data_IF_607104329427
#
_entry.id   IF_607104329427
#
_cell.length_a   1.000
_cell.length_b   1.000
_cell.length_c   1.000
_cell.angle_alpha   90.00
_cell.angle_beta   90.00
_cell.angle_gamma   90.00
#
_symmetry.space_group_name_H-M   'P 1'
#
loop_
_entity.id
_entity.type
_entity.pdbx_description
1 polymer ?
#
# COMPACT_ATOMS: atom_id res chain seq x y z
N UNK A 1 -34.79 27.83 59.13
CA UNK A 1 -34.28 27.30 57.94
C UNK A 1 -35.13 26.72 56.70
N UNK A 2 -34.70 27.66 56.21
CA UNK A 2 -35.03 27.99 54.91
C UNK A 2 -34.94 27.72 53.61
N UNK A 3 -36.02 26.33 52.90
CA UNK A 3 -35.93 25.80 52.23
C UNK A 3 -35.55 25.99 50.76
N UNK A 4 -34.78 25.77 49.94
CA UNK A 4 -35.31 26.72 48.68
C UNK A 4 -35.88 25.59 47.73
N UNK A 5 -36.63 26.24 47.39
CA UNK A 5 -37.78 25.53 46.23
C UNK A 5 -37.46 24.60 44.94
N UNK A 6 -38.10 23.78 44.75
CA UNK A 6 -37.42 23.13 43.30
C UNK A 6 -37.77 23.63 42.25
N UNK A 7 -38.27 25.05 41.93
CA UNK A 7 -38.50 26.24 41.34
C UNK A 7 -37.12 26.93 40.65
N UNK A 8 -36.20 27.24 42.06
CA UNK A 8 -34.94 27.96 41.78
C UNK A 8 -33.95 27.09 40.85
N UNK A 9 -33.89 25.66 41.36
CA UNK A 9 -32.77 24.70 40.51
C UNK A 9 -33.03 24.38 39.20
N UNK A 10 -34.34 24.58 38.85
CA UNK A 10 -34.16 24.26 36.83
C UNK A 10 -34.03 25.09 36.26
N UNK A 11 -33.51 26.90 36.97
CA UNK A 11 -33.50 28.24 35.88
C UNK A 11 -32.17 28.23 35.68
N UNK A 12 -31.15 27.61 36.62
CA UNK A 12 -29.68 27.68 36.40
C UNK A 12 -28.73 26.51 35.36
N UNK A 13 -29.91 25.57 34.79
CA UNK A 13 -29.36 24.78 33.90
C UNK A 13 -29.49 24.82 32.18
N UNK A 14 -30.02 26.08 32.15
CA UNK A 14 -30.64 26.05 30.46
C UNK A 14 -29.84 27.22 29.48
N UNK A 15 -28.71 27.81 30.01
CA UNK A 15 -27.87 28.32 29.67
C UNK A 15 -26.63 28.26 29.08
N UNK A 16 -26.01 26.45 29.36
CA UNK A 16 -24.33 26.43 29.49
C UNK A 16 -24.82 25.08 27.87
N UNK A 17 -25.65 24.80 27.35
CA UNK A 17 -25.54 23.85 26.26
C UNK A 17 -25.65 24.19 24.84
N UNK A 18 -25.32 25.71 24.51
CA UNK A 18 -25.73 26.28 23.26
C UNK A 18 -23.96 26.48 22.41
N UNK A 19 -23.32 26.26 22.97
CA UNK A 19 -21.90 26.76 22.80
C UNK A 19 -21.05 26.03 22.05
N UNK A 20 -21.02 24.59 22.64
CA UNK A 20 -20.08 23.52 22.32
C UNK A 20 -19.82 22.94 21.23
N UNK A 21 -20.97 22.87 20.68
CA UNK A 21 -20.60 22.26 19.16
C UNK A 21 -20.08 23.00 18.22
N UNK A 22 -19.99 24.16 18.11
CA UNK A 22 -19.52 25.32 17.27
C UNK A 22 -17.91 25.14 17.54
N UNK A 23 -17.57 25.29 18.84
CA UNK A 23 -16.05 25.60 19.15
C UNK A 23 -15.35 24.05 18.81
N UNK A 24 -16.03 22.85 19.38
CA UNK A 24 -15.60 21.62 19.05
C UNK A 24 -15.45 21.30 17.48
N UNK A 25 -16.47 21.72 16.29
CA UNK A 25 -16.37 21.93 14.95
C UNK A 25 -15.53 22.70 15.10
N UNK A 26 -15.34 23.88 15.29
CA UNK A 26 -14.10 24.62 14.56
C UNK A 26 -12.57 24.41 15.20
N UNK A 27 -12.49 23.45 16.55
CA UNK A 27 -11.42 22.79 16.63
C UNK A 27 -10.82 21.40 16.40
N UNK A 28 -12.22 21.00 15.35
CA UNK A 28 -12.45 19.93 14.85
C UNK A 28 -11.21 20.24 12.94
N UNK A 29 -12.06 21.12 13.05
CA UNK A 29 -11.85 22.48 11.45
C UNK A 29 -10.11 22.77 11.53
N UNK A 30 -9.46 23.04 12.56
CA UNK A 30 -7.95 23.15 12.85
C UNK A 30 -7.42 22.12 13.26
N UNK A 31 -7.74 21.17 13.41
CA UNK A 31 -6.83 20.07 13.44
C UNK A 31 -6.95 18.76 12.59
N UNK A 32 -7.92 19.19 11.12
CA UNK A 32 -7.53 18.09 9.80
C UNK A 32 -6.16 18.54 9.09
N UNK A 33 -5.68 16.92 9.23
CA UNK A 33 -4.40 17.06 8.24
C UNK A 33 -4.71 17.36 6.80
N UNK A 34 -3.93 18.52 6.42
CA UNK A 34 -3.78 19.12 5.13
C UNK A 34 -3.04 18.17 4.15
N UNK A 35 -3.50 17.66 3.38
CA UNK A 35 -3.02 16.66 2.17
C UNK A 35 -2.90 17.38 0.90
N UNK A 36 -1.65 17.03 0.02
CA UNK A 36 -1.22 17.40 -1.01
C UNK A 36 -0.91 15.74 -1.86
N UNK A 37 -2.13 15.75 -2.91
CA UNK A 37 -1.71 14.57 -3.84
C UNK A 37 -1.10 14.66 -4.82
N UNK A 38 -0.06 13.89 -5.23
CA UNK A 38 1.00 13.60 -6.13
C UNK A 38 1.12 12.54 -7.05
N UNK A 39 0.37 12.32 -8.22
CA UNK A 39 -0.24 11.89 -9.20
C UNK A 39 -2.27 11.92 -8.75
N UNK A 40 -2.86 11.98 -9.44
CA UNK A 40 -3.85 12.04 -9.60
C UNK A 40 -4.63 11.09 -10.16
N UNK A 41 -4.10 9.93 -11.13
CA UNK A 41 -4.67 8.89 -11.85
C UNK A 41 -5.78 8.27 -10.91
N UNK A 42 -6.15 6.95 -11.86
CA UNK A 42 -7.18 5.94 -10.82
C UNK A 42 -6.48 5.61 -9.92
N UNK A 43 -5.35 5.41 -9.06
CA UNK A 43 -4.98 5.02 -7.95
C UNK A 43 -4.94 5.96 -7.12
N UNK A 44 -4.28 7.17 -7.14
CA UNK A 44 -4.35 8.46 -6.55
C UNK A 44 -5.80 9.05 -5.96
N UNK A 45 -6.85 8.93 -7.26
CA UNK A 45 -8.45 9.18 -6.93
C UNK A 45 -8.86 8.73 -5.85
N UNK A 46 -8.81 6.97 -5.70
CA UNK A 46 -9.58 6.36 -5.16
C UNK A 46 -8.80 6.56 -3.94
N UNK A 47 -7.27 6.62 -3.92
CA UNK A 47 -7.06 6.67 -2.41
C UNK A 47 -7.56 8.20 -1.50
N UNK A 48 -7.48 9.09 -2.24
CA UNK A 48 -7.75 10.82 -2.34
C UNK A 48 -9.62 10.26 -1.54
N UNK A 49 -10.42 9.71 -2.83
CA UNK A 49 -11.71 9.55 -1.89
C UNK A 49 -11.60 9.15 -0.55
N UNK A 50 -10.80 7.99 0.06
CA UNK A 50 -10.74 7.57 1.85
C UNK A 50 -10.42 8.61 2.40
N UNK A 51 -9.40 9.47 1.65
CA UNK A 51 -8.83 10.44 2.26
C UNK A 51 -10.06 11.61 2.61
N UNK A 52 -10.46 11.85 1.84
CA UNK A 52 -11.51 12.76 1.64
C UNK A 52 -13.02 12.41 2.63
N UNK A 53 -13.29 11.42 2.48
CA UNK A 53 -14.04 10.33 3.28
C UNK A 53 -13.99 10.66 4.62
N UNK A 54 -12.89 10.62 5.25
CA UNK A 54 -12.36 10.15 6.39
C UNK A 54 -12.35 11.33 7.59
N UNK A 55 -12.90 13.12 7.19
CA UNK A 55 -13.15 13.94 7.85
C UNK A 55 -12.08 14.74 8.45
N UNK A 56 -10.61 13.64 8.64
CA UNK A 56 -9.78 14.05 9.71
C UNK A 56 -8.57 14.87 8.41
N UNK A 57 -8.99 14.55 7.36
CA UNK A 57 -7.82 15.26 6.33
C UNK A 57 -8.69 15.87 5.55
N UNK A 58 -7.88 17.01 5.03
CA UNK A 58 -8.42 17.74 3.57
C UNK A 58 -7.61 17.92 2.81
N UNK A 59 -7.78 17.62 1.69
CA UNK A 59 -7.21 17.52 0.39
C UNK A 59 -7.01 18.98 0.11
N UNK A 60 -5.93 19.70 -0.40
CA UNK A 60 -5.38 21.23 -0.73
C UNK A 60 -4.67 21.30 -1.86
N UNK A 61 -3.91 20.15 -2.20
CA UNK A 61 -3.31 20.53 -3.34
C UNK A 61 -3.58 19.59 -4.56
N UNK A 62 -3.32 19.58 -5.55
CA UNK A 62 -3.53 18.14 -6.58
C UNK A 62 -2.62 18.24 -7.63
N UNK A 63 -1.32 17.31 -7.76
CA UNK A 63 -0.36 17.46 -8.78
C UNK A 63 -0.28 16.56 -9.80
N UNK A 64 -0.69 16.50 -10.93
CA UNK A 64 -0.35 15.93 -12.22
C UNK A 64 0.35 16.28 -13.61
N UNK A 65 1.01 15.56 -13.99
CA UNK A 65 1.72 16.21 -15.63
C UNK A 65 0.00 16.19 -16.62
N UNK A 66 -0.76 15.45 -16.21
CA UNK A 66 -1.63 15.27 -17.09
C UNK A 66 -2.80 16.55 -16.43
N UNK A 67 -3.07 17.41 -16.69
CA UNK A 67 -4.40 17.92 -16.50
C UNK A 67 -5.93 17.58 -16.75
N UNK A 68 -6.06 16.52 -17.19
CA UNK A 68 -7.83 16.28 -17.44
C UNK A 68 -7.75 14.78 -15.93
N UNK A 69 -6.36 14.45 -15.23
CA UNK A 69 -6.51 13.52 -14.28
C UNK A 69 -7.21 14.82 -12.70
N UNK A 70 -6.19 15.59 -12.93
CA UNK A 70 -7.06 16.51 -12.32
C UNK A 70 -8.36 16.88 -12.16
N UNK A 71 -9.11 17.11 -12.94
CA UNK A 71 -10.30 17.64 -13.44
C UNK A 71 -11.39 16.19 -12.93
N UNK A 72 -10.94 15.29 -13.62
CA UNK A 72 -11.20 14.25 -13.09
C UNK A 72 -11.11 13.69 -11.78
N UNK A 73 -10.07 13.92 -10.82
CA UNK A 73 -10.23 14.14 -9.32
C UNK A 73 -11.06 15.37 -9.04
N UNK A 74 -11.09 16.37 -9.05
CA UNK A 74 -11.92 17.48 -8.78
C UNK A 74 -13.60 16.81 -8.47
N UNK A 75 -13.81 16.44 -10.08
CA UNK A 75 -15.02 15.29 -10.45
C UNK A 75 -15.83 14.55 -9.04
N UNK A 76 -14.65 13.59 -9.11
CA UNK A 76 -14.53 12.26 -8.16
C UNK A 76 -14.55 13.01 -6.33
N UNK A 77 -13.93 13.36 -5.82
CA UNK A 77 -14.11 14.58 -4.73
C UNK A 77 -14.35 15.92 -4.47
N UNK A 78 -15.56 16.50 -5.09
CA UNK A 78 -16.46 17.60 -4.75
C UNK A 78 -15.33 18.37 -3.48
N UNK A 79 -14.74 17.89 -2.49
CA UNK A 79 -14.15 18.95 -1.38
C UNK A 79 -13.12 19.33 -1.85
N UNK A 80 -12.43 18.83 -3.19
CA UNK A 80 -11.28 19.43 -3.67
C UNK A 80 -11.40 20.74 -5.11
N UNK A 81 -12.55 20.96 -5.08
CA UNK A 81 -12.99 22.36 -5.92
C UNK A 81 -12.40 22.87 -5.90
N UNK A 82 -11.19 23.37 -4.64
CA UNK A 82 -10.64 24.68 -4.46
C UNK A 82 -9.29 24.28 -4.24
N UNK A 83 -8.69 23.26 -4.22
CA UNK A 83 -7.62 22.78 -4.16
C UNK A 83 -6.99 23.18 -5.41
N UNK A 84 -5.42 23.48 -4.74
CA UNK A 84 -4.69 24.28 -5.86
C UNK A 84 -3.85 23.11 -6.91
N UNK A 85 -3.97 23.40 -7.97
CA UNK A 85 -3.51 22.55 -8.92
C UNK A 85 -1.75 22.68 -9.29
N UNK A 86 -1.08 21.91 -9.14
CA UNK A 86 0.29 21.79 -9.43
C UNK A 86 0.63 20.85 -10.87
N UNK A 87 1.82 21.38 -11.69
CA UNK A 87 2.12 20.74 -12.71
C UNK A 87 3.13 19.85 -12.19
N UNK A 88 4.37 20.54 -11.61
CA UNK A 88 4.96 20.10 -10.73
C UNK A 88 5.44 20.00 -9.19
N UNK A 89 5.71 18.76 -8.74
CA UNK A 89 5.40 17.96 -7.90
C UNK A 89 6.37 19.10 -6.26
N UNK A 90 7.50 19.41 -6.96
CA UNK A 90 8.33 20.48 -5.90
C UNK A 90 8.03 21.47 -6.09
N UNK A 91 6.74 21.98 -6.45
CA UNK A 91 6.08 23.21 -6.21
C UNK A 91 4.98 23.24 -4.97
N UNK A 92 4.08 21.95 -4.99
CA UNK A 92 3.61 21.69 -4.23
C UNK A 92 4.08 20.84 -2.66
N UNK A 93 5.38 20.50 -2.64
CA UNK A 93 6.33 19.96 -1.60
C UNK A 93 6.76 21.02 -1.10
N UNK A 94 6.90 22.31 -1.97
CA UNK A 94 7.32 23.58 -1.26
C UNK A 94 6.32 24.46 -0.20
N UNK A 95 5.15 24.35 -0.75
CA UNK A 95 4.05 24.76 0.32
C UNK A 95 3.95 24.70 1.84
N UNK A 96 4.25 25.41 2.60
CA UNK A 96 4.29 24.66 3.97
C UNK A 96 2.56 24.58 4.34
N UNK A 97 1.83 24.77 3.91
CA UNK A 97 0.33 24.45 4.61
C UNK A 97 0.02 22.99 3.90
N UNK A 98 0.90 22.70 3.38
CA UNK A 98 0.67 21.15 3.33
C UNK A 98 1.17 20.64 4.74
N UNK A 99 0.58 19.45 5.26
CA UNK A 99 1.00 18.30 6.26
C UNK A 99 1.80 17.12 6.06
N UNK A 100 0.56 16.97 5.13
CA UNK A 100 0.92 15.29 4.39
C UNK A 100 0.99 15.20 2.76
N UNK A 101 1.41 14.43 2.21
CA UNK A 101 1.35 14.20 0.92
C UNK A 101 1.08 12.60 0.48
N UNK A 102 -0.09 12.33 -0.42
CA UNK A 102 -0.21 11.33 -1.12
C UNK A 102 0.55 11.19 -2.45
N UNK A 103 1.15 9.82 -2.44
CA UNK A 103 2.23 9.73 -3.65
C UNK A 103 1.59 8.78 -4.26
N UNK A 104 1.09 8.63 -5.45
CA UNK A 104 0.42 7.57 -6.52
C UNK A 104 0.29 7.25 -7.87
N UNK A 105 2.20 8.31 -7.75
CA UNK A 105 2.94 8.29 -9.55
C UNK A 105 3.02 6.64 -10.46
N UNK A 106 3.34 6.81 -11.08
CA UNK A 106 4.06 5.52 -11.63
C UNK A 106 5.10 5.21 -10.68
N UNK A 107 5.40 3.71 -10.64
CA UNK A 107 6.04 3.37 -10.03
C UNK A 107 8.11 3.61 -9.93
N UNK A 108 7.98 3.72 -11.19
CA UNK A 108 10.04 4.55 -11.14
C UNK A 108 9.84 5.60 -11.08
N UNK A 109 8.89 6.24 -10.23
CA UNK A 109 8.98 7.73 -9.81
C UNK A 109 8.79 7.62 -8.82
N UNK A 110 8.14 6.66 -7.98
CA UNK A 110 8.56 6.22 -6.16
C UNK A 110 9.54 7.02 -5.53
N UNK A 111 11.06 6.49 -5.95
CA UNK A 111 11.76 6.91 -5.51
C UNK A 111 12.00 8.33 -5.10
N UNK A 112 12.22 8.63 -6.69
CA UNK A 112 12.25 10.25 -6.51
C UNK A 112 11.70 10.84 -5.90
N UNK A 113 10.18 10.74 -5.87
CA UNK A 113 8.96 11.69 -5.18
C UNK A 113 9.72 11.67 -3.61
N UNK A 114 9.56 10.33 -2.93
CA UNK A 114 10.00 9.95 -1.89
C UNK A 114 11.09 10.74 -1.13
N UNK A 115 11.98 10.55 -1.54
CA UNK A 115 13.27 11.97 -1.22
C UNK A 115 13.09 13.33 -1.30
N UNK A 116 11.97 13.91 -2.56
CA UNK A 116 11.81 14.84 -2.10
C UNK A 116 10.90 15.00 -1.32
N UNK A 117 9.82 14.38 -1.07
CA UNK A 117 8.82 14.45 0.32
C UNK A 117 9.70 14.65 1.87
N UNK A 118 10.62 13.41 1.92
CA UNK A 118 11.46 13.37 2.50
C UNK A 118 11.89 15.06 3.08
N UNK A 119 12.57 15.07 2.33
CA UNK A 119 13.53 16.49 1.89
C UNK A 119 12.49 18.11 2.46
N UNK A 120 11.14 17.65 1.73
CA UNK A 120 10.27 18.72 2.48
C UNK A 120 10.05 18.54 3.62
N UNK A 121 10.15 17.61 4.68
CA UNK A 121 9.69 17.51 5.66
C UNK A 121 8.26 17.28 6.25
N UNK A 122 7.81 16.13 4.76
CA UNK A 122 6.41 16.19 5.17
C UNK A 122 5.67 14.57 5.47
N UNK A 123 4.71 14.64 5.96
CA UNK A 123 4.20 13.30 6.18
C UNK A 123 3.66 12.41 5.09
N UNK A 124 3.80 11.41 4.66
CA UNK A 124 4.07 10.27 3.75
C UNK A 124 3.02 9.24 3.46
N UNK A 125 2.06 9.51 2.70
CA UNK A 125 1.53 8.30 2.94
C UNK A 125 1.80 7.85 1.05
N UNK A 126 2.63 6.60 0.95
CA UNK A 126 3.05 6.26 -1.33
C UNK A 126 2.71 5.02 -1.11
N UNK A 127 2.30 5.03 -2.49
CA UNK A 127 1.94 4.01 -3.01
C UNK A 127 2.63 2.67 -3.00
N UNK A 128 2.59 1.56 -3.10
CA UNK A 128 3.27 0.98 -3.48
C UNK A 128 3.97 0.43 -5.00
N UNK A 129 4.97 -0.75 -5.52
CA UNK A 129 6.29 -0.88 -4.32
C UNK A 129 7.37 0.25 -4.21
N UNK A 130 8.46 0.54 -3.44
CA UNK A 130 9.23 1.46 -3.39
C UNK A 130 9.83 1.84 -4.61
N UNK A 131 9.71 0.67 -5.57
CA UNK A 131 10.64 1.54 -7.15
C UNK A 131 10.83 -0.24 -7.62
N UNK A 132 11.07 0.52 -9.21
CA UNK A 132 11.28 -0.35 -10.66
C UNK A 132 12.28 -1.38 -10.48
N UNK A 133 13.05 -0.96 -9.90
CA UNK A 133 14.59 -1.45 -9.96
C UNK A 133 15.79 -1.70 -8.44
N UNK A 134 16.54 -2.28 -8.43
CA UNK A 134 17.51 -2.29 -7.50
C UNK A 134 17.85 -0.61 -7.27
N UNK A 135 18.44 -0.12 -8.14
CA UNK A 135 19.02 1.23 -7.60
C UNK A 135 17.92 2.26 -7.44
N UNK A 136 16.54 2.13 -7.89
CA UNK A 136 15.76 2.84 -7.18
C UNK A 136 15.27 2.66 -6.00
N UNK A 137 14.74 1.78 -5.45
CA UNK A 137 14.85 1.28 -4.15
C UNK A 137 15.94 1.39 -3.30
N UNK A 138 17.20 1.12 -3.59
CA UNK A 138 18.18 1.77 -2.93
C UNK A 138 18.45 3.38 -2.60
N UNK A 139 17.87 4.03 -3.14
CA UNK A 139 17.67 5.43 -3.56
C UNK A 139 16.32 5.91 -2.49
N UNK A 140 15.74 5.11 -2.70
CA UNK A 140 14.48 5.11 -1.55
C UNK A 140 14.89 4.74 -0.16
N UNK A 141 15.24 3.60 -0.26
CA UNK A 141 16.00 3.03 1.51
C UNK A 141 17.00 4.38 1.73
N UNK A 142 18.04 4.81 1.20
CA UNK A 142 18.99 5.95 1.85
C UNK A 142 18.15 7.24 2.23
N UNK A 143 17.01 7.80 1.27
CA UNK A 143 16.23 8.51 1.51
C UNK A 143 15.10 8.51 2.89
N UNK A 144 15.05 6.98 2.90
CA UNK A 144 14.29 6.43 4.45
C UNK A 144 15.14 6.85 5.53
N UNK A 145 16.38 6.37 5.65
CA UNK A 145 17.18 6.68 6.79
C UNK A 145 17.43 7.99 7.38
N UNK A 146 17.26 8.99 6.18
CA UNK A 146 17.62 10.59 6.52
C UNK A 146 16.15 10.97 6.58
N UNK A 147 15.24 10.58 7.05
CA UNK A 147 13.63 11.28 7.17
C UNK A 147 13.82 11.55 8.81
N UNK A 148 13.24 12.49 9.21
CA UNK A 148 12.95 13.24 9.55
C UNK A 148 11.90 12.24 11.02
N UNK A 149 12.91 11.76 11.68
CA UNK A 149 11.99 11.13 12.72
C UNK A 149 10.36 11.82 13.62
N UNK A 150 10.09 12.84 13.49
CA UNK A 150 9.20 13.16 13.73
C UNK A 150 7.60 13.40 12.92
N UNK A 151 7.96 12.86 11.00
CA UNK A 151 7.17 12.40 10.24
C UNK A 151 6.79 10.91 10.10
N UNK A 152 5.48 11.25 9.62
CA UNK A 152 5.02 9.73 9.55
C UNK A 152 4.87 9.37 8.12
N UNK A 153 5.58 7.62 7.87
CA UNK A 153 5.99 7.17 6.81
C UNK A 153 5.01 5.60 6.37
N UNK A 154 4.56 5.83 5.56
CA UNK A 154 3.32 4.40 5.25
C UNK A 154 3.69 4.44 3.63
N UNK A 155 3.75 2.88 3.76
CA UNK A 155 4.11 2.39 2.22
C UNK A 155 2.22 1.97 2.02
N UNK A 156 2.06 1.81 0.77
CA UNK A 156 0.49 1.19 0.51
C UNK A 156 0.27 -0.18 0.49
N UNK A 157 1.30 -1.02 1.70
CA UNK A 157 0.67 -2.50 1.71
C UNK A 157 -0.24 -2.44 2.62
N UNK A 158 -1.40 -1.99 2.36
CA UNK A 158 -2.82 -2.25 3.03
C UNK A 158 -3.00 -3.28 3.76
N UNK A 159 -2.36 -4.53 3.42
CA UNK A 159 -3.04 -5.95 4.24
C UNK A 159 -2.30 -5.89 5.66
N UNK A 160 -1.40 -5.28 5.72
CA UNK A 160 -0.80 -5.05 7.17
C UNK A 160 -1.51 -3.94 7.68
N UNK A 161 -2.43 -3.52 8.03
CA UNK A 161 -3.14 -2.47 8.41
C UNK A 161 -4.27 -3.13 8.13
N UNK A 162 -5.06 -4.42 7.98
CA UNK A 162 -6.55 -5.03 8.60
C UNK A 162 -5.96 -5.95 9.31
N UNK A 163 -7.48 -5.80 10.08
CA UNK A 163 -7.31 -6.74 11.49
C UNK A 163 -6.95 -8.09 11.67
N UNK A 164 -7.99 -8.78 10.21
CA UNK A 164 -8.06 -9.80 10.27
C UNK A 164 -6.39 -10.33 9.69
N UNK A 165 -5.72 -9.75 8.81
CA UNK A 165 -4.34 -10.09 8.34
C UNK A 165 -3.43 -9.86 9.55
N UNK A 166 -3.82 -9.41 10.48
CA UNK A 166 -2.99 -8.81 12.04
C UNK A 166 -3.06 -10.31 12.91
N UNK A 167 -4.31 -10.78 12.75
CA UNK A 167 -4.98 -11.73 13.45
C UNK A 167 -4.42 -13.33 12.75
N UNK A 168 -4.39 -12.93 11.36
CA UNK A 168 -3.36 -14.20 10.83
C UNK A 168 -1.97 -14.32 11.03
N UNK A 169 -1.21 -13.05 11.15
CA UNK A 169 -0.01 -12.90 11.71
C UNK A 169 0.14 -13.53 12.77
N UNK A 170 -0.65 -13.00 13.75
CA UNK A 170 -0.46 -13.52 15.28
C UNK A 170 -0.55 -15.28 15.60
N UNK A 171 -1.76 -15.65 14.55
CA UNK A 171 -1.86 -17.05 14.77
C UNK A 171 -0.48 -17.77 14.22
N UNK A 172 0.30 -17.20 13.17
CA UNK A 172 1.80 -17.76 13.05
C UNK A 172 2.55 -17.64 13.72
N UNK A 173 2.89 -16.02 14.55
CA UNK A 173 3.77 -15.80 15.36
C UNK A 173 3.86 -16.35 16.58
N UNK A 174 2.56 -16.76 16.99
CA UNK A 174 2.37 -17.41 18.30
C UNK A 174 2.61 -19.09 18.31
N UNK A 175 3.21 -19.96 17.34
CA UNK A 175 3.16 -20.63 16.94
C UNK A 175 1.86 -21.94 16.92
N UNK A 176 1.13 -21.37 16.79
CA UNK A 176 -0.65 -21.77 16.53
C UNK A 176 -0.42 -22.65 15.23
N UNK A 177 0.28 -22.80 14.23
CA UNK A 177 -0.02 -24.05 13.04
C UNK A 177 1.47 -25.00 13.64
N UNK A 178 2.54 -24.54 14.60
CA UNK A 178 3.44 -25.16 14.64
C UNK A 178 4.78 -24.87 13.87
N UNK A 179 5.79 -25.58 13.55
CA UNK A 179 6.93 -25.35 12.48
C UNK A 179 6.12 -25.08 11.30
N UNK A 180 6.92 -23.71 10.83
CA UNK A 180 6.38 -23.63 9.47
C UNK A 180 7.04 -24.24 8.16
N UNK A 181 6.68 -24.73 7.73
CA UNK A 181 7.28 -25.75 6.46
C UNK A 181 7.34 -24.96 5.41
N UNK A 182 5.87 -24.17 4.77
CA UNK A 182 6.06 -23.75 3.40
C UNK A 182 4.66 -23.06 2.69
N UNK A 183 5.33 -21.79 2.66
CA UNK A 183 4.33 -21.06 2.44
C UNK A 183 3.81 -20.90 0.75
N UNK A 184 2.43 -20.43 0.17
CA UNK A 184 2.58 -20.16 -0.67
C UNK A 184 1.61 -18.81 -0.92
N UNK A 185 1.95 -18.34 -2.09
CA UNK A 185 1.09 -16.69 -2.71
C UNK A 185 0.76 -16.94 -3.97
N UNK A 186 -0.47 -17.00 -3.98
CA UNK A 186 -1.18 -17.30 -5.61
C UNK A 186 -1.68 -15.65 -5.74
N UNK A 187 -1.29 -15.28 -6.88
CA UNK A 187 -1.80 -13.70 -7.86
C UNK A 187 -2.11 -14.02 -9.07
N UNK A 188 -3.17 -14.81 -9.49
CA UNK A 188 -3.88 -15.24 -10.55
C UNK A 188 -5.46 -14.61 -10.55
N UNK A 189 -5.40 -13.46 -11.55
CA UNK A 189 -6.26 -12.28 -11.61
C UNK A 189 -5.97 -12.01 -13.13
N UNK A 190 -7.78 -12.40 -13.68
CA UNK A 190 -8.00 -11.56 -15.24
C UNK A 190 -8.18 -10.53 -15.62
N UNK A 191 -8.57 -9.89 -16.79
CA UNK A 191 -8.86 -9.02 -17.02
C UNK A 191 -8.03 -7.72 -17.65
N UNK A 192 -6.69 -8.81 -17.83
CA UNK A 192 -5.47 -7.38 -18.61
C UNK A 192 -5.96 -7.77 -20.32
N UNK A 193 -6.04 -6.66 -20.72
CA UNK A 193 -5.88 -6.70 -22.44
C UNK A 193 -5.10 -7.69 -22.67
N UNK A 194 -5.46 -8.56 -23.93
CA UNK A 194 -4.66 -9.33 -24.47
C UNK A 194 -4.69 -9.63 -25.96
N UNK A 195 -5.54 -8.27 -26.60
CA UNK A 195 -5.02 -7.62 -27.55
C UNK A 195 -3.65 -6.20 -27.96
N UNK A 196 -3.29 -6.08 -28.68
CA UNK A 196 -2.08 -4.95 -28.92
C UNK A 196 -3.30 -3.32 -28.70
N UNK A 197 -2.78 -2.96 -27.58
CA UNK A 197 -2.96 -1.40 -27.43
C UNK A 197 -1.99 -0.92 -28.34
N UNK A 198 -2.79 0.04 -29.62
CA UNK A 198 -1.78 0.62 -30.31
C UNK A 198 -1.63 2.07 -29.86
N UNK A 199 -0.64 2.62 -29.26
CA UNK A 199 -0.86 4.08 -28.93
C UNK A 199 0.61 4.45 -28.96
N UNK A 200 0.46 5.81 -29.35
CA UNK A 200 2.04 6.79 -29.66
C UNK A 200 2.83 6.35 -28.74
N UNK A 201 4.04 6.18 -28.94
CA UNK A 201 5.97 5.87 -27.90
C UNK A 201 5.10 7.29 -26.77
N UNK A 202 5.15 8.51 -27.41
CA UNK A 202 4.72 9.55 -26.56
C UNK A 202 3.41 9.57 -25.48
N UNK A 203 3.13 8.28 -25.68
CA UNK A 203 1.77 7.84 -24.47
C UNK A 203 2.43 6.84 -24.11
N UNK A 204 3.48 6.13 -23.91
CA UNK A 204 4.06 5.48 -23.28
C UNK A 204 4.00 5.55 -21.45
N UNK A 205 4.41 6.98 -21.33
CA UNK A 205 4.04 7.18 -19.67
C UNK A 205 3.02 7.37 -19.46
N UNK A 206 1.77 7.04 -19.82
CA UNK A 206 0.33 6.60 -19.42
C UNK A 206 -0.33 5.50 -19.26
N UNK A 207 0.70 4.03 -19.92
CA UNK A 207 0.91 2.81 -19.94
C UNK A 207 1.97 2.58 -19.16
N UNK A 208 2.49 3.26 -18.34
CA UNK A 208 3.91 2.86 -17.82
C UNK A 208 3.55 1.02 -17.25
N UNK A 209 2.69 1.16 -16.75
CA UNK A 209 1.90 -0.55 -16.09
C UNK A 209 2.66 -1.68 -17.54
N UNK A 210 2.32 -1.26 -18.37
CA UNK A 210 3.15 -2.36 -19.25
C UNK A 210 4.59 -2.62 -19.71
N UNK A 211 5.15 -1.50 -18.97
CA UNK A 211 6.79 -1.25 -19.46
C UNK A 211 7.61 -1.99 -17.88
N UNK A 212 8.46 -2.99 -18.17
CA UNK A 212 9.29 -3.11 -17.39
C UNK A 212 10.09 -2.32 -16.42
N UNK A 213 10.85 -1.42 -17.45
CA UNK A 213 11.93 -0.24 -17.02
C UNK A 213 11.03 0.70 -15.95
N UNK A 214 9.75 0.85 -15.73
CA UNK A 214 8.76 1.79 -15.21
C UNK A 214 7.90 0.92 -14.24
N UNK A 215 7.68 -0.22 -14.13
CA UNK A 215 7.08 -1.01 -13.50
C UNK A 215 7.62 -2.04 -12.70
N UNK A 216 8.71 -2.58 -12.84
CA UNK A 216 9.31 -3.64 -12.91
C UNK A 216 8.72 -4.86 -13.07
N UNK A 217 8.09 -5.05 -14.13
CA UNK A 217 7.14 -5.97 -14.71
C UNK A 217 5.97 -6.12 -13.46
N UNK A 218 5.14 -6.78 -13.91
CA UNK A 218 4.06 -7.21 -12.41
C UNK A 218 4.16 -8.00 -11.98
N UNK A 219 5.04 -8.59 -11.74
CA UNK A 219 5.91 -9.16 -10.20
C UNK A 219 6.27 -8.37 -8.79
N UNK A 220 6.47 -7.03 -9.69
CA UNK A 220 7.21 -5.88 -8.62
C UNK A 220 5.90 -5.54 -8.58
N UNK A 221 5.11 -4.76 -9.85
CA UNK A 221 3.91 -3.86 -9.38
C UNK A 221 2.89 -4.09 -8.78
N UNK A 222 2.31 -6.04 -9.52
CA UNK A 222 0.92 -6.03 -8.61
C UNK A 222 1.73 -7.15 -7.55
N UNK A 223 1.97 -8.23 -7.46
CA UNK A 223 2.12 -9.49 -6.77
C UNK A 223 3.16 -9.08 -5.73
N UNK A 224 3.85 -8.24 -5.31
CA UNK A 224 4.75 -7.58 -4.38
C UNK A 224 3.99 -7.77 -2.83
N UNK A 225 2.17 -7.16 -3.30
CA UNK A 225 1.48 -7.93 -1.82
C UNK A 225 1.71 -8.87 -1.54
N UNK A 226 1.10 -10.27 -2.57
CA UNK A 226 1.62 -11.77 -1.66
C UNK A 226 2.97 -11.95 -1.06
N UNK A 227 4.26 -11.26 -2.05
CA UNK A 227 5.15 -11.13 -1.25
C UNK A 227 5.61 -10.70 0.12
N UNK A 228 5.12 -9.44 0.39
CA UNK A 228 5.16 -8.68 1.76
C UNK A 228 4.34 -9.41 2.32
N UNK A 229 3.57 -10.09 2.40
CA UNK A 229 2.87 -10.87 3.48
C UNK A 229 3.53 -12.23 3.43
N UNK A 230 4.05 -13.02 2.42
CA UNK A 230 5.17 -13.98 3.04
C UNK A 230 6.21 -13.68 4.03
N UNK A 231 6.64 -12.44 3.75
CA UNK A 231 8.25 -11.65 4.41
C UNK A 231 7.82 -11.03 5.49
N UNK A 232 6.64 -10.91 5.77
CA UNK A 232 6.05 -10.16 7.18
C UNK A 232 5.47 -11.64 7.86
N UNK A 233 5.22 -12.87 7.53
CA UNK A 233 4.61 -13.88 8.01
C UNK A 233 6.11 -14.54 8.61
N UNK A 234 7.33 -14.87 7.44
CA UNK A 234 8.16 -15.31 7.95
C UNK A 234 9.19 -14.38 8.79
N UNK A 235 9.38 -13.30 8.88
CA UNK A 235 9.51 -12.37 9.64
C UNK A 235 11.50 -12.52 8.94
N UNK A 236 11.51 -12.61 7.88
CA UNK A 236 12.41 -12.49 7.22
C UNK A 236 11.92 -12.27 5.31
N UNK A 237 13.26 -11.96 4.57
CA UNK A 237 13.36 -11.81 3.52
C UNK A 237 14.20 -13.11 2.75
N UNK A 238 13.74 -13.73 1.34
CA UNK A 238 14.45 -14.83 1.08
C UNK A 238 15.95 -14.63 1.14
N UNK A 239 16.82 -15.71 1.00
CA UNK A 239 18.47 -15.51 0.94
C UNK A 239 18.53 -15.75 -0.31
N UNK A 240 17.55 -16.72 -1.53
CA UNK A 240 17.83 -17.02 -3.17
C UNK A 240 16.15 -17.24 -3.73
N UNK A 241 16.41 -16.37 -4.90
CA UNK A 241 15.10 -16.99 -5.63
C UNK A 241 15.45 -18.09 -6.71
N UNK A 242 14.44 -18.68 -7.10
CA UNK A 242 14.42 -19.50 -8.81
C UNK A 242 13.06 -19.33 -9.62
N UNK A 243 13.42 -19.41 -10.77
CA UNK A 243 11.57 -19.15 -11.32
C UNK A 243 12.06 -19.08 -12.55
N UNK A 244 10.41 -19.53 -13.06
CA UNK A 244 10.12 -19.18 -14.92
C UNK A 244 9.15 -18.02 -15.16
N UNK A 245 8.98 -17.57 -15.85
CA UNK A 245 8.17 -16.93 -16.42
C UNK A 245 8.45 -16.21 -17.65
N UNK A 246 7.25 -15.57 -18.86
CA UNK A 246 7.53 -15.26 -20.02
C UNK A 246 6.05 -14.43 -20.56
N UNK A 247 6.24 -14.50 -22.07
CA UNK A 247 5.50 -13.54 -22.56
C UNK A 247 4.36 -14.61 -23.71
N UNK A 248 2.94 -15.15 -23.29
CA UNK A 248 2.64 -16.01 -24.50
C UNK A 248 1.33 -15.92 -24.90
N UNK A 249 0.90 -14.40 -24.61
CA UNK A 249 -0.27 -13.80 -24.95
C UNK A 249 -0.50 -12.63 -25.37
N UNK A 250 0.53 -12.14 -24.39
CA UNK A 250 0.17 -10.51 -23.94
C UNK A 250 1.47 -9.60 -25.27
N UNK A 251 0.99 -9.08 -26.04
CA UNK A 251 0.98 -8.63 -27.65
C UNK A 251 1.96 -7.20 -27.34
N UNK A 252 1.65 -6.32 -26.52
CA UNK A 252 1.76 -5.28 -26.14
C UNK A 252 2.88 -4.94 -24.54
N UNK A 253 3.66 -3.80 -24.50
CA UNK A 253 4.76 -3.91 -23.59
C UNK A 253 5.71 -5.08 -23.71
N UNK A 254 5.98 -5.28 -22.71
CA UNK A 254 7.44 -6.01 -22.38
C UNK A 254 7.31 -6.66 -21.11
N UNK A 255 6.39 -6.65 -20.13
CA UNK A 255 5.98 -7.25 -19.18
C UNK A 255 5.91 -8.67 -19.56
N UNK A 256 5.87 -9.85 -18.95
CA UNK A 256 5.46 -10.98 -18.83
C UNK A 256 3.90 -10.95 -18.41
N UNK A 257 3.69 -12.37 -18.64
CA UNK A 257 2.04 -12.44 -18.34
C UNK A 257 1.63 -13.64 -17.87
N UNK A 258 2.41 -14.48 -17.12
CA UNK A 258 2.49 -15.51 -16.45
C UNK A 258 3.57 -15.58 -15.87
N UNK A 259 3.90 -16.44 -14.92
CA UNK A 259 5.69 -16.64 -13.83
C UNK A 259 5.05 -17.80 -12.65
N UNK A 260 6.22 -18.21 -12.62
CA UNK A 260 6.27 -19.22 -10.93
C UNK A 260 7.86 -18.77 -10.81
N UNK A 261 7.84 -18.95 -9.34
CA UNK A 261 8.90 -18.16 -8.65
C UNK A 261 8.95 -19.42 -6.92
N UNK A 262 9.99 -19.69 -6.77
CA UNK A 262 10.31 -20.41 -5.58
C UNK A 262 11.43 -19.55 -4.61
N UNK A 263 11.08 -19.16 -3.86
CA UNK A 263 12.27 -18.68 -2.43
C UNK A 263 12.66 -19.26 -1.79
N UNK A 264 14.09 -19.60 -0.64
CA UNK A 264 14.02 -20.01 -0.10
C UNK A 264 14.73 -18.72 1.02
N UNK A 265 14.40 -19.39 2.08
CA UNK A 265 14.14 -18.03 3.86
C UNK A 265 15.25 -19.10 4.33
N UNK A 266 15.68 -18.42 5.48
CA UNK A 266 16.12 -18.81 6.84
C UNK A 266 15.70 -19.98 7.13
N UNK A 267 16.35 -21.07 7.78
CA UNK A 267 16.34 -22.20 8.36
C UNK A 267 15.33 -23.18 7.14
N UNK A 268 15.70 -22.88 5.83
CA UNK A 268 14.80 -23.83 4.96
C UNK A 268 13.39 -23.85 4.47
N UNK A 269 12.98 -22.25 5.02
CA UNK A 269 11.72 -22.67 4.94
C UNK A 269 11.64 -21.95 3.01
N UNK A 270 10.53 -22.50 2.98
CA UNK A 270 10.13 -22.14 1.04
C UNK A 270 8.99 -21.10 1.04
N UNK A 271 9.05 -20.08 0.14
CA UNK A 271 8.13 -19.65 -0.43
C UNK A 271 7.86 -19.55 -1.88
N UNK A 272 6.64 -19.86 -2.49
CA UNK A 272 6.09 -19.68 -3.95
C UNK A 272 5.24 -19.00 -4.18
N UNK A 273 5.70 -18.45 -5.33
CA UNK A 273 4.74 -17.77 -6.11
C UNK A 273 4.24 -18.17 -7.22
N UNK A 274 2.82 -18.29 -7.73
CA UNK A 274 2.41 -18.59 -8.73
C UNK A 274 1.15 -17.15 -9.14
N UNK A 275 1.50 -16.75 -10.36
CA UNK A 275 1.13 -15.54 -11.36
C UNK A 275 1.00 -15.50 -12.36
N UNK A 276 -0.60 -15.02 -12.87
CA UNK A 276 -0.69 -14.66 -14.25
C UNK A 276 -1.64 -13.54 -14.04
N UNK A 277 -2.08 -12.40 -15.37
CA UNK A 277 -2.86 -11.65 -15.10
C UNK A 277 -3.87 -11.80 -17.00
N UNK A 278 -3.79 -13.07 -17.81
CA UNK A 278 -3.88 -13.61 -18.50
C UNK A 278 -5.39 -14.98 -17.92
N UNK A 279 -5.87 -14.60 -17.07
CA UNK A 279 -7.48 -15.37 -17.10
C UNK A 279 -8.88 -15.16 -17.44
N UNK A 280 -9.75 -15.58 -17.77
CA UNK A 280 -11.05 -15.07 -17.83
C UNK A 280 -11.33 -13.76 -16.93
N UNK A 281 -12.03 -12.70 -16.98
CA UNK A 281 -12.10 -11.61 -15.99
C UNK A 281 -13.02 -12.20 -14.74
N UNK A 282 -13.67 -13.16 -14.49
CA UNK A 282 -14.24 -13.87 -13.74
C UNK A 282 -13.69 -14.56 -12.95
N UNK A 283 -12.50 -15.22 -13.25
CA UNK A 283 -11.39 -16.02 -12.33
C UNK A 283 -10.98 -15.43 -11.64
N UNK A 284 -10.50 -14.89 -10.26
CA UNK A 284 -9.94 -14.33 -9.26
C UNK A 284 -9.22 -15.77 -8.23
N UNK A 285 -8.02 -15.68 -8.16
CA UNK A 285 -7.03 -16.74 -7.07
C UNK A 285 -5.93 -15.45 -6.57
N UNK A 286 -6.15 -14.99 -5.51
CA UNK A 286 -5.72 -13.44 -4.84
C UNK A 286 -5.45 -14.65 -3.27
N UNK A 287 -4.42 -15.14 -2.94
CA UNK A 287 -4.52 -15.71 -1.61
C UNK A 287 -2.98 -16.01 -1.41
N UNK A 288 -2.54 -16.12 0.21
CA UNK A 288 -1.78 -16.91 0.88
C UNK A 288 -1.70 -18.08 1.82
N UNK A 289 -1.08 -19.10 1.57
CA UNK A 289 -1.35 -20.06 2.48
C UNK A 289 0.06 -20.38 3.31
N UNK A 290 -0.32 -20.59 3.93
CA UNK A 290 0.61 -20.94 5.72
C UNK A 290 0.63 -22.57 6.00
N UNK A 291 1.58 -23.79 5.99
CA UNK A 291 1.71 -24.92 5.80
C UNK A 291 2.67 -25.20 6.99
N UNK A 292 1.89 -25.38 8.22
CA UNK A 292 2.10 -25.51 9.68
C UNK A 292 2.59 -26.79 9.73
N UNK A 293 3.50 -27.39 10.82
CA UNK A 293 3.39 -29.19 10.98
C UNK A 293 1.73 -29.19 11.99
N UNK A 294 0.97 -27.81 12.36
CA UNK A 294 -0.10 -28.67 13.13
C UNK A 294 -1.21 -27.86 12.92
N UNK A 295 -1.28 -27.27 11.26
CA UNK A 295 -2.10 -26.11 11.09
C UNK A 295 -2.04 -25.67 9.74
N UNK A 296 -3.00 -25.32 9.02
CA UNK A 296 -2.35 -24.51 7.72
C UNK A 296 -3.59 -23.62 7.63
N UNK A 297 -3.35 -22.10 7.34
CA UNK A 297 -3.74 -20.72 7.41
C UNK A 297 -3.64 -20.51 5.91
N UNK A 298 -5.04 -19.94 5.60
CA UNK A 298 -5.33 -19.25 4.33
C UNK A 298 -5.75 -17.53 4.29
N UNK A 299 -5.12 -16.61 3.73
CA UNK A 299 -5.77 -15.12 3.60
C UNK A 299 -5.68 -15.33 2.47
N UNK A 300 -6.60 -14.01 2.48
CA UNK A 300 -7.42 -13.39 1.82
C UNK A 300 -7.96 -12.10 1.81
N UNK A 301 -7.88 -10.80 0.89
CA UNK A 301 -8.28 -9.51 1.19
C UNK A 301 -9.64 -9.48 1.77
N UNK A 302 -10.47 -10.19 1.96
CA UNK A 302 -11.72 -10.61 2.63
C UNK A 302 -12.03 -11.60 3.64
N UNK A 303 -10.93 -12.00 3.93
CA UNK A 303 -11.64 -13.41 4.76
C UNK A 303 -10.24 -14.35 5.08
N UNK A 304 -9.84 -14.53 6.12
CA UNK A 304 -9.11 -15.82 6.26
C UNK A 304 -9.33 -16.82 6.79
N UNK A 305 -9.03 -18.44 6.59
CA UNK A 305 -9.34 -19.25 6.53
C UNK A 305 -8.04 -20.27 7.86
N UNK A 306 -8.59 -20.83 8.95
CA UNK A 306 -7.73 -21.42 9.93
C UNK A 306 -8.03 -22.67 9.88
N UNK A 307 -7.08 -23.77 9.24
CA UNK A 307 -7.83 -24.84 10.15
C UNK A 307 -6.25 -25.65 10.89
N UNK A 308 -6.79 -26.31 12.37
CA UNK A 308 -6.40 -26.21 13.70
C UNK A 308 -5.70 -28.05 13.85
N UNK A 309 -5.75 -28.37 11.61
CA UNK A 309 -5.35 -29.84 12.09
C UNK A 309 -6.71 -31.09 12.97
N UNK A 310 -7.72 -30.14 13.72
CA UNK A 310 -8.72 -31.08 14.90
C UNK A 310 -9.43 -30.05 14.53
N UNK A 311 -11.15 -30.26 14.64
CA UNK A 311 -12.44 -29.54 14.79
C UNK A 311 -12.70 -28.87 13.19
N UNK A 312 -13.32 -27.76 13.26
CA UNK A 312 -14.38 -27.21 12.40
C UNK A 312 -12.84 -26.20 11.78
N UNK A 313 -13.09 -25.96 10.86
CA UNK A 313 -12.25 -24.78 9.87
C UNK A 313 -12.55 -23.66 10.44
N UNK A 314 -12.17 -22.90 11.05
CA UNK A 314 -12.57 -20.93 11.40
C UNK A 314 -12.33 -20.17 9.94
N UNK A 315 -13.36 -19.28 9.82
CA UNK A 315 -13.33 -18.97 9.01
C UNK A 315 -13.76 -17.21 9.83
N UNK A 316 -12.83 -16.47 9.15
CA UNK A 316 -13.64 -15.07 9.83
C UNK A 316 -13.20 -13.57 8.55
N UNK A 317 -14.76 -13.46 8.19
CA UNK A 317 -14.64 -12.59 7.03
C UNK A 317 -13.94 -10.73 7.52
N UNK A 318 -13.48 -10.33 6.63
CA UNK A 318 -13.07 -8.66 6.76
C UNK A 318 -14.78 -8.08 6.49
N UNK A 319 -14.62 -7.10 7.58
CA UNK A 319 -16.21 -5.75 7.70
C UNK A 319 -16.23 -4.98 6.42
N UNK A 320 -14.75 -4.67 6.09
CA UNK A 320 -14.52 -3.83 5.39
C UNK A 320 -13.42 -3.49 3.88
N UNK A 321 -13.32 -2.73 3.58
CA UNK A 321 -12.09 -2.81 2.24
C UNK A 321 -10.70 -1.81 3.39
N UNK A 322 -10.26 -3.26 3.31
CA UNK A 322 -8.48 -2.50 4.42
C UNK A 322 -8.36 -2.06 3.74
N UNK A 323 -7.66 -0.46 2.87
CA UNK A 323 -7.27 0.21 2.39
C UNK A 323 -8.09 1.56 3.45
N UNK A 324 -9.22 1.69 3.64
CA UNK A 324 -9.81 2.50 4.75
C UNK A 324 -8.91 2.13 5.86
N UNK A 325 -8.91 0.71 6.71
CA UNK A 325 -8.12 0.81 7.63
C UNK A 325 -6.32 1.45 7.34
N UNK A 326 -5.38 2.07 6.58
CA UNK A 326 -4.43 1.72 6.02
C UNK A 326 -4.70 3.52 6.36
N UNK A 327 -5.71 4.01 5.48
CA UNK A 327 -5.56 5.84 5.73
C UNK A 327 -6.11 6.07 6.85
N UNK A 328 -7.11 5.37 7.68
CA UNK A 328 -7.14 5.57 9.26
C UNK A 328 -6.11 5.72 10.07
N UNK A 329 -5.06 4.57 9.92
CA UNK A 329 -4.33 4.29 10.61
C UNK A 329 -2.83 5.46 10.27
N UNK A 330 -3.18 5.69 9.03
CA UNK A 330 -2.03 7.03 9.19
C UNK A 330 -2.31 8.25 9.46
N UNK A 331 -3.78 8.86 10.03
CA UNK A 331 -4.00 9.66 10.12
C UNK A 331 -4.16 9.91 11.67
N UNK A 332 -4.72 8.69 12.36
CA UNK A 332 -4.51 8.72 13.29
C UNK A 332 -3.07 8.63 14.22
N UNK A 333 -2.00 7.94 13.56
CA UNK A 333 -0.62 7.92 13.99
C UNK A 333 -0.30 9.29 13.86
N UNK A 334 -0.39 10.31 12.68
CA UNK A 334 -0.07 11.81 12.53
C UNK A 334 -0.84 12.64 13.15
N UNK A 335 -1.86 12.47 13.90
CA UNK A 335 -2.43 13.46 14.86
C UNK A 335 -2.13 13.25 16.45
N UNK A 336 -1.82 11.78 16.82
CA UNK A 336 -1.04 11.63 17.62
C UNK A 336 0.08 11.68 18.31
N UNK A 337 0.85 12.02 16.99
CA UNK A 337 2.02 12.72 17.33
C UNK A 337 3.17 11.16 17.41
N UNK A 338 2.92 10.11 16.98
CA UNK A 338 3.43 8.90 17.48
C UNK A 338 3.88 8.43 15.47
N UNK A 339 4.51 8.66 15.07
CA UNK A 339 5.10 8.39 13.75
C UNK A 339 5.74 7.31 13.45
N UNK A 340 5.68 6.51 12.68
CA UNK A 340 6.34 4.89 11.95
C UNK A 340 6.89 5.22 10.82
N UNK A 341 7.68 4.51 10.05
CA UNK A 341 8.43 4.47 8.98
C UNK A 341 8.01 3.16 8.62
N UNK A 342 7.38 2.48 7.50
CA UNK A 342 7.68 1.45 7.16
C UNK A 342 7.79 1.61 5.58
N UNK A 343 8.85 2.14 5.39
CA UNK A 343 9.75 2.36 4.54
C UNK A 343 11.02 1.39 4.23
N UNK A 344 11.63 0.47 5.14
CA UNK A 344 12.46 -0.20 5.31
C UNK A 344 11.38 -1.45 4.88
N UNK A 345 10.30 -2.18 5.86
CA UNK A 345 10.08 -3.73 5.10
C UNK A 345 9.35 -3.14 3.71
N UNK A 346 8.67 -1.77 3.03
CA UNK A 346 8.53 -1.69 1.68
C UNK A 346 9.50 -1.95 0.77
N UNK A 347 10.91 -1.38 1.77
CA UNK A 347 11.85 -2.19 0.23
C UNK A 347 11.92 -2.99 0.59
N UNK A 348 11.94 -3.92 1.44
CA UNK A 348 12.51 -5.48 1.91
C UNK A 348 11.59 -6.06 0.65
N UNK A 349 10.85 -5.85 1.00
CA UNK A 349 9.16 -6.62 0.15
C UNK A 349 9.61 -6.55 -1.85
N UNK A 350 9.56 -5.40 -2.04
CA UNK A 350 10.03 -5.02 -3.03
C UNK A 350 11.07 -5.34 -3.98
N UNK A 351 12.76 -5.41 -2.72
CA UNK A 351 13.69 -6.67 -3.40
C UNK A 351 13.29 -7.77 -3.90
N UNK A 352 12.43 -8.54 -2.76
CA UNK A 352 12.19 -9.97 -2.83
C UNK A 352 11.62 -9.96 -4.31
N UNK A 353 10.32 -9.09 -4.64
CA UNK A 353 9.63 -9.24 -6.12
C UNK A 353 11.02 -8.68 -6.83
N UNK A 354 11.71 -8.13 -6.90
CA UNK A 354 12.95 -8.11 -8.11
C UNK A 354 13.80 -9.35 -7.86
N UNK A 355 14.16 -9.86 -6.75
CA UNK A 355 14.99 -11.04 -6.93
C UNK A 355 14.49 -12.03 -7.66
N UNK A 356 12.83 -12.20 -7.30
CA UNK A 356 11.87 -13.13 -8.15
C UNK A 356 12.38 -13.03 -10.02
N UNK A 357 11.95 -11.44 -10.26
CA UNK A 357 12.26 -10.82 -11.57
C UNK A 357 13.86 -11.46 -12.40
N UNK A 358 14.69 -10.62 -11.23
CA UNK A 358 16.33 -11.29 -11.99
C UNK A 358 16.64 -12.55 -11.92
N UNK A 359 16.05 -13.26 -11.13
CA UNK A 359 16.27 -15.09 -10.88
C UNK A 359 15.44 -15.27 -12.57
N UNK A 360 14.34 -15.17 -13.03
CA UNK A 360 13.56 -15.39 -13.85
C UNK A 360 14.21 -14.91 -15.46
N UNK A 361 14.84 -13.67 -15.52
CA UNK A 361 15.95 -12.97 -16.06
C UNK A 361 17.34 -14.14 -16.08
N UNK A 362 17.99 -13.99 -15.23
CA UNK A 362 19.20 -14.59 -15.82
C UNK A 362 19.03 -16.73 -15.83
N UNK A 363 18.22 -16.80 -15.45
CA UNK A 363 17.45 -18.46 -16.32
C UNK A 363 18.10 -19.48 -14.93
N UNK A 364 18.24 -18.70 -13.62
CA UNK A 364 19.16 -19.81 -12.64
C UNK A 364 19.09 -18.81 -11.02
N UNK A 365 19.40 -20.15 -10.68
CA UNK A 365 19.49 -19.32 -9.29
C UNK A 365 20.15 -18.31 -9.01
N UNK A 366 19.41 -17.09 -7.91
CA UNK A 366 20.00 -15.91 -7.74
C UNK A 366 19.81 -15.36 -6.50
N UNK A 367 21.26 -15.19 -5.94
CA UNK A 367 21.12 -15.05 -4.60
C UNK A 367 20.63 -13.34 -3.60
N UNK A 368 20.36 -13.25 -2.61
CA UNK A 368 19.97 -12.07 -2.28
C UNK A 368 21.07 -10.63 -2.65
N UNK A 369 22.36 -11.43 -1.69
CA UNK A 369 23.55 -10.66 -1.91
C UNK A 369 23.97 -10.12 -3.91
N UNK A 370 23.51 -11.22 -4.63
CA UNK A 370 23.99 -11.20 -6.27
C UNK A 370 23.29 -9.77 -6.78
N UNK A 371 21.61 -9.45 -6.18
CA UNK A 371 20.58 -8.40 -6.52
C UNK A 371 21.25 -7.49 -5.75
N UNK A 372 21.47 -7.62 -4.68
CA UNK A 372 22.12 -6.09 -4.33
C UNK A 372 23.20 -5.54 -4.92
N UNK A 373 24.02 -6.59 -5.33
CA UNK A 373 25.42 -5.67 -6.09
C UNK A 373 25.23 -5.04 -7.63
N UNK A 374 24.05 -5.49 -8.04
CA UNK A 374 23.29 -5.04 -9.73
C UNK A 374 23.13 -3.50 -9.54
#
# INVERSE_FOLDING_TARGET
MHGISRREALAGAAAGIGLAPRAARAAQASSAVTVGMIGTGSRGRFDGILFAQDGRARIVALCDIVPEQIENTRSAIPSTAKARAYKDYRELLADPSIDAVLIATPVFLHPEHFEAAVKAHKHIYIEKPAGADVAGVKRLLEAARQADKARHIVFGFQNRYSPEYNTAEEIVRTGKLGELLMMECHFIKGGAPIRPLDYPPEERLRHWGAWRDMSGDFIVEQDCHGLDILNWFAKAHPLKAIGSGGRIKRSYGDNFDHLSVTYEYPGGLRGMLVATQLTPPRYRDVREQFFGTRGVLETHRQYYKWDRGEGPIVKVDSKREITIDAVEIFLNKVLAGKPENTAFSACESTFTSILGRMAMDARRELTWEEMLRS
#
